data_IF_530677546944
#
_entry.id   IF_530677546944
#
_cell.length_a   1.000
_cell.length_b   1.000
_cell.length_c   1.000
_cell.angle_alpha   90.00
_cell.angle_beta   90.00
_cell.angle_gamma   90.00
#
_symmetry.space_group_name_H-M   'P 1'
#
loop_
_entity.id
_entity.type
_entity.pdbx_description
1 polymer ?
#
# COMPACT_ATOMS: atom_id res chain seq x y z
N UNK A 1 26.89 1.49 -3.27
CA UNK A 1 25.40 0.55 -4.81
C UNK A 1 25.01 -1.08 -4.39
N UNK A 2 24.16 -1.30 -3.56
CA UNK A 2 23.85 -2.66 -3.34
C UNK A 2 23.07 -3.63 -4.31
N UNK A 3 22.71 -4.59 -4.49
CA UNK A 3 22.14 -5.35 -5.21
C UNK A 3 21.39 -6.35 -4.42
N UNK A 4 19.71 -6.51 -4.24
CA UNK A 4 19.15 -7.34 -3.44
C UNK A 4 18.50 -8.14 -4.40
N UNK A 5 18.58 -9.38 -4.10
CA UNK A 5 18.31 -10.67 -5.10
C UNK A 5 16.01 -10.89 -3.95
N UNK A 6 15.59 -10.80 -4.98
CA UNK A 6 13.88 -10.67 -4.86
C UNK A 6 13.10 -12.04 -4.78
N UNK A 7 12.10 -12.69 -4.40
CA UNK A 7 11.65 -13.68 -5.02
C UNK A 7 10.04 -13.20 -5.46
N UNK A 8 9.67 -13.39 -6.41
CA UNK A 8 8.50 -13.51 -6.89
C UNK A 8 7.75 -14.42 -7.82
N UNK A 9 6.52 -15.05 -7.45
CA UNK A 9 6.03 -16.27 -7.93
C UNK A 9 7.36 -17.48 -8.19
N UNK A 10 7.96 -17.88 -7.20
CA UNK A 10 8.99 -18.78 -7.08
C UNK A 10 10.17 -18.25 -8.12
N UNK A 11 10.40 -16.64 -8.72
CA UNK A 11 11.32 -16.56 -9.76
C UNK A 11 12.59 -15.35 -8.84
N UNK A 12 13.88 -15.45 -9.36
CA UNK A 12 14.64 -14.65 -8.84
C UNK A 12 15.08 -13.60 -9.43
N UNK A 13 14.57 -12.07 -8.66
CA UNK A 13 14.51 -11.16 -9.49
C UNK A 13 16.07 -10.18 -8.60
N UNK A 14 16.88 -9.82 -9.44
CA UNK A 14 18.42 -9.23 -8.70
C UNK A 14 17.87 -7.42 -9.12
N UNK A 15 17.70 -6.77 -7.81
CA UNK A 15 17.42 -5.21 -7.65
C UNK A 15 18.76 -4.74 -7.57
N UNK A 16 19.14 -3.71 -8.51
CA UNK A 16 19.67 -2.07 -7.37
C UNK A 16 19.29 -1.29 -7.39
N UNK A 17 19.51 -1.15 -5.57
CA UNK A 17 19.24 0.17 -5.10
C UNK A 17 20.35 0.56 -4.14
N UNK A 18 19.78 1.62 -3.40
CA UNK A 18 21.26 2.67 -2.49
C UNK A 18 21.20 1.63 -1.48
N UNK A 19 22.48 2.05 -0.64
CA UNK A 19 22.86 1.46 0.56
C UNK A 19 21.81 1.58 1.68
N UNK A 20 21.65 0.55 2.75
CA UNK A 20 20.42 0.65 3.63
C UNK A 20 19.29 0.70 2.95
N UNK A 21 18.48 0.52 1.77
CA UNK A 21 17.52 0.26 1.02
C UNK A 21 16.93 -1.18 0.82
N UNK A 22 18.14 -2.04 1.10
CA UNK A 22 17.78 -3.49 0.99
C UNK A 22 16.78 -4.12 1.95
N UNK A 23 16.44 -3.53 2.96
CA UNK A 23 15.17 -4.61 3.75
C UNK A 23 13.80 -3.68 3.17
N UNK A 24 13.74 -2.24 2.46
CA UNK A 24 12.47 -1.76 2.12
C UNK A 24 12.04 -2.52 0.46
N UNK A 25 13.32 -2.55 -0.10
CA UNK A 25 12.74 -3.64 -1.29
C UNK A 25 12.25 -4.85 -1.01
N UNK A 26 12.61 -5.31 -0.05
CA UNK A 26 12.34 -6.91 0.16
C UNK A 26 11.41 -6.79 0.65
N UNK A 27 10.57 -5.72 1.57
CA UNK A 27 9.79 -5.54 2.12
C UNK A 27 8.49 -5.54 1.07
N UNK A 28 8.58 -4.60 0.20
CA UNK A 28 7.79 -4.25 -1.09
C UNK A 28 7.98 -5.15 -1.90
N UNK A 29 8.67 -6.37 -2.25
CA UNK A 29 8.91 -7.73 -3.08
C UNK A 29 8.06 -8.81 -2.35
N UNK A 30 7.89 -9.13 -0.97
CA UNK A 30 6.81 -9.84 -0.12
C UNK A 30 5.45 -9.32 -0.58
N UNK A 31 5.28 -8.25 -0.31
CA UNK A 31 3.85 -7.33 -0.81
C UNK A 31 3.63 -7.99 -1.84
N UNK A 32 4.21 -7.46 -2.87
CA UNK A 32 3.93 -7.95 -4.42
C UNK A 32 3.58 -9.81 -4.34
N UNK A 33 4.87 -9.93 -4.51
CA UNK A 33 4.46 -12.19 -4.27
C UNK A 33 3.26 -12.37 -3.17
N UNK A 34 2.81 -11.70 -2.27
CA UNK A 34 1.75 -12.03 -1.96
C UNK A 34 0.23 -11.90 -2.42
N UNK A 35 0.13 -10.76 -3.44
CA UNK A 35 -0.64 -10.43 -3.93
C UNK A 35 -0.68 -11.21 -5.63
N UNK A 36 0.27 -11.70 -6.04
CA UNK A 36 0.70 -12.49 -6.76
C UNK A 36 -0.34 -13.89 -6.42
N UNK A 37 0.61 -14.44 -5.81
CA UNK A 37 -0.02 -15.69 -4.95
C UNK A 37 -1.55 -15.40 -4.52
N UNK A 38 -2.12 -14.65 -4.52
CA UNK A 38 -3.48 -14.46 -3.85
C UNK A 38 -4.35 -14.12 -5.71
N UNK A 39 -3.96 -13.76 -6.60
CA UNK A 39 -4.15 -13.61 -8.00
C UNK A 39 -4.26 -14.90 -8.47
N UNK A 40 -3.10 -15.79 -8.58
CA UNK A 40 -2.82 -17.51 -9.04
C UNK A 40 -4.05 -18.10 -8.05
N UNK A 41 -4.31 -18.23 -6.77
CA UNK A 41 -5.79 -18.64 -6.61
C UNK A 41 -6.68 -18.41 -6.58
N UNK A 42 -7.33 -17.15 -6.94
CA UNK A 42 -8.51 -16.33 -6.96
C UNK A 42 -8.82 -16.86 -9.12
N UNK A 43 -7.54 -16.85 -10.00
CA UNK A 43 -7.76 -16.59 -11.64
C UNK A 43 -6.89 -18.27 -12.01
N UNK A 44 -6.06 -18.61 -11.22
CA UNK A 44 -5.43 -19.81 -11.73
C UNK A 44 -4.52 -19.08 -12.05
N UNK A 45 -3.20 -20.25 -12.75
CA UNK A 45 -2.06 -20.03 -13.22
C UNK A 45 -1.85 -19.30 -14.45
N UNK A 46 -1.57 -17.97 -14.63
CA UNK A 46 -1.59 -17.72 -16.19
C UNK A 46 -0.09 -17.21 -15.89
N UNK A 47 0.20 -16.78 -17.53
CA UNK A 47 1.83 -16.52 -17.66
C UNK A 47 2.15 -15.15 -17.49
N UNK A 48 3.52 -15.15 -16.03
CA UNK A 48 4.11 -14.77 -15.62
C UNK A 48 4.33 -13.36 -15.62
N UNK A 49 4.21 -12.63 -17.02
CA UNK A 49 4.59 -10.89 -16.94
C UNK A 49 3.13 -10.71 -16.88
N UNK A 50 1.97 -11.91 -17.73
CA UNK A 50 0.20 -11.26 -17.48
C UNK A 50 0.25 -11.48 -15.53
N UNK A 51 0.38 -11.70 -14.85
CA UNK A 51 0.54 -12.26 -12.94
C UNK A 51 0.78 -10.71 -12.66
N UNK A 52 1.78 -10.30 -12.93
CA UNK A 52 2.95 -9.24 -11.96
C UNK A 52 2.16 -8.07 -13.14
N UNK A 53 1.53 -7.71 -13.94
CA UNK A 53 1.23 -6.74 -14.56
C UNK A 53 -0.55 -6.43 -13.55
N UNK A 54 -1.03 -7.75 -13.84
CA UNK A 54 -2.11 -8.06 -12.91
C UNK A 54 -2.39 -7.23 -11.17
N UNK A 55 -0.97 -7.89 -10.71
CA UNK A 55 -0.71 -7.79 -9.28
C UNK A 55 -0.10 -6.70 -9.12
N UNK A 56 0.33 -5.68 -9.95
CA UNK A 56 0.52 -4.23 -10.26
C UNK A 56 -0.83 -3.36 -10.02
N UNK A 57 -1.56 -3.56 -10.97
CA UNK A 57 -2.97 -2.88 -11.40
C UNK A 57 -3.27 -2.68 -10.14
N UNK A 58 -3.32 -4.17 -9.30
CA UNK A 58 -4.48 -3.99 -8.19
C UNK A 58 -3.73 -3.53 -6.76
N UNK A 59 -2.28 -3.63 -7.10
CA UNK A 59 -1.61 -3.17 -5.94
C UNK A 59 -2.00 -0.94 -6.01
N UNK A 60 -1.84 -0.53 -7.17
CA UNK A 60 -2.33 0.39 -7.02
C UNK A 60 -3.63 1.18 -7.04
N UNK A 61 -4.62 0.42 -7.64
CA UNK A 61 -5.74 0.44 -7.37
C UNK A 61 -6.33 0.83 -5.48
N UNK A 62 -5.95 -0.42 -5.17
CA UNK A 62 -5.52 -0.29 -3.20
C UNK A 62 -5.15 0.90 -2.47
N UNK A 63 -3.99 1.71 -3.40
CA UNK A 63 -3.09 2.13 -3.06
C UNK A 63 -3.93 3.73 -3.14
N UNK A 64 -4.65 3.55 -4.06
CA UNK A 64 -5.53 4.99 -4.31
C UNK A 64 -6.98 5.02 -3.35
N UNK A 65 -7.67 3.60 -3.36
CA UNK A 65 -8.47 3.74 -2.63
C UNK A 65 -8.49 4.24 -1.18
N UNK A 66 -6.86 3.65 -0.38
CA UNK A 66 -6.70 4.01 0.53
C UNK A 66 -5.84 5.45 0.47
N UNK A 67 -5.76 6.27 -0.45
CA UNK A 67 -5.30 7.53 -0.24
C UNK A 67 -6.86 8.30 0.07
N UNK A 68 -7.97 8.17 -0.26
CA UNK A 68 -9.56 8.75 -0.64
C UNK A 68 -9.64 8.28 0.80
N UNK A 69 -9.98 7.30 1.51
CA UNK A 69 -9.99 6.58 2.86
C UNK A 69 -9.07 7.57 3.94
N UNK A 70 -7.92 8.11 3.51
CA UNK A 70 -7.56 9.18 4.03
C UNK A 70 -7.58 10.40 4.06
N UNK A 71 -8.41 10.86 3.05
CA UNK A 71 -8.53 12.03 2.93
C UNK A 71 -9.95 12.16 3.53
N UNK A 72 -10.78 11.25 3.22
CA UNK A 72 -12.24 11.08 3.78
C UNK A 72 -12.31 11.16 5.69
N UNK A 73 -11.29 10.32 6.07
CA UNK A 73 -10.78 9.90 7.79
C UNK A 73 -10.58 11.75 7.91
N UNK A 74 -9.58 12.52 7.06
CA UNK A 74 -9.15 13.74 7.63
C UNK A 74 -9.92 14.99 7.62
N UNK A 75 -10.82 14.70 6.67
CA UNK A 75 -12.25 15.83 6.49
C UNK A 75 -13.02 15.47 8.07
N UNK A 76 -13.62 14.66 7.90
CA UNK A 76 -14.56 13.96 9.02
C UNK A 76 -14.13 14.29 10.28
N UNK A 77 -12.58 14.16 10.44
CA UNK A 77 -11.19 14.51 11.76
C UNK A 77 -11.78 15.98 12.27
N UNK A 78 -11.32 16.43 10.93
CA UNK A 78 -11.31 18.24 10.67
C UNK A 78 -13.00 18.98 11.33
N UNK A 79 -13.97 18.36 10.69
CA UNK A 79 -15.50 18.56 10.91
C UNK A 79 -16.11 18.14 12.65
N UNK A 80 -15.19 17.17 13.24
CA UNK A 80 -15.25 16.89 14.36
C UNK A 80 -14.83 17.56 15.07
N UNK A 81 -13.50 18.15 15.14
CA UNK A 81 -13.05 18.74 15.81
C UNK A 81 -13.89 20.20 15.95
N UNK A 82 -13.71 20.88 15.07
CA UNK A 82 -14.87 22.04 14.38
C UNK A 82 -15.90 22.06 15.52
N UNK A 83 -16.59 20.80 15.73
CA UNK A 83 -17.91 20.82 16.28
C UNK A 83 -17.55 20.71 17.91
N UNK A 84 -16.76 19.93 18.13
CA UNK A 84 -16.01 20.09 19.59
C UNK A 84 -15.34 21.56 20.21
N UNK A 85 -14.59 21.69 19.27
CA UNK A 85 -13.93 23.16 19.82
C UNK A 85 -15.27 24.12 20.12
N UNK A 86 -16.53 24.12 19.42
CA UNK A 86 -17.87 24.95 19.16
C UNK A 86 -18.30 24.56 20.84
N UNK A 87 -18.55 23.20 21.00
CA UNK A 87 -19.33 23.38 21.61
C UNK A 87 -18.16 23.07 23.31
N UNK A 88 -16.99 23.46 23.82
CA UNK A 88 -15.92 23.58 24.67
C UNK A 88 -15.85 25.35 24.56
N UNK A 89 -16.35 26.60 23.96
CA UNK A 89 -16.38 27.95 23.97
C UNK A 89 -17.91 28.16 24.08
N UNK A 90 -18.87 27.04 24.12
CA UNK A 90 -19.89 27.09 24.47
C UNK A 90 -20.52 27.30 25.91
N UNK A 91 -19.42 26.31 26.68
CA UNK A 91 -20.00 25.89 28.34
C UNK A 91 -18.96 27.23 28.90
N UNK A 92 -17.85 28.00 28.10
CA UNK A 92 -17.17 28.99 29.12
C UNK A 92 -18.16 30.36 28.99
N UNK A 93 -18.70 30.70 28.35
CA UNK A 93 -19.95 32.22 28.47
C UNK A 93 -21.18 31.87 29.43
N UNK A 94 -21.38 30.58 30.43
CA UNK A 94 -21.91 31.24 31.43
C UNK A 94 -21.41 31.35 32.84
#
# INVERSE_FOLDING_TARGET
MADVDIIINSRTYRISCKDGEEDRIKSLSSQINQEVQSLVNKIGQLGEARMILLAALVLLDKSDDNQDKMEEILKQTSEKIESVVSSINGERKK
#
